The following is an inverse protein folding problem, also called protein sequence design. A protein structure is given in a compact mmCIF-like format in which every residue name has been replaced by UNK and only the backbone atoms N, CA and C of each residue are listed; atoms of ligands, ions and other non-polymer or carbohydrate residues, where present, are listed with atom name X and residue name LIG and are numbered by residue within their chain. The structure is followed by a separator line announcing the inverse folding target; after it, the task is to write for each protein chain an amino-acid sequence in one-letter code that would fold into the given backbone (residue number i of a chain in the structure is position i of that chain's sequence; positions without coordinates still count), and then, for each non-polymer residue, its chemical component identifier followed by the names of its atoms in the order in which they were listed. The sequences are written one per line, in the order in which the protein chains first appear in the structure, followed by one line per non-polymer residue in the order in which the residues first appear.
data_IF_392999826091
#
_entry.id   IF_392999826091
#
_cell.length_a   1.000
_cell.length_b   1.000
_cell.length_c   1.000
_cell.angle_alpha   90.00
_cell.angle_beta   90.00
_cell.angle_gamma   90.00
#
_symmetry.space_group_name_H-M   'P 1'
#
loop_
_entity.id
_entity.type
_entity.pdbx_description
1 polymer ?
#
# COMPACT_ATOMS: atom_id res chain seq x y z
N UNK A 1 13.31 -2.30 -0.33
CA UNK A 1 11.62 -2.40 -0.60
C UNK A 1 11.61 -0.79 -0.13
N UNK A 2 10.84 -0.44 -1.00
CA UNK A 2 10.54 1.36 -1.37
C UNK A 2 9.25 1.09 -0.98
N UNK A 3 8.83 1.36 0.26
CA UNK A 3 7.49 1.98 0.92
C UNK A 3 7.30 3.00 1.47
N UNK A 4 6.30 4.27 0.61
CA UNK A 4 5.84 5.42 1.59
C UNK A 4 4.40 5.75 1.52
N UNK A 5 4.15 6.41 2.88
CA UNK A 5 2.29 6.74 2.61
C UNK A 5 2.67 8.15 3.35
N UNK A 6 2.15 8.66 2.55
CA UNK A 6 1.41 10.32 3.07
C UNK A 6 0.10 10.58 3.30
N UNK A 7 -0.40 11.59 4.19
CA UNK A 7 -1.89 11.65 4.07
C UNK A 7 -1.58 12.89 4.87
N UNK A 8 -2.70 14.06 3.87
CA UNK A 8 -3.08 15.31 5.03
C UNK A 8 -3.90 15.79 4.76
N UNK A 9 -4.78 16.49 6.03
CA UNK A 9 -5.66 17.04 5.41
C UNK A 9 -5.51 18.60 5.38
N UNK A 10 -6.34 19.29 4.41
CA UNK A 10 -5.95 20.89 4.47
C UNK A 10 -7.42 21.26 5.17
N UNK A 11 -7.63 22.54 5.67
CA UNK A 11 -8.06 23.51 6.00
C UNK A 11 -9.59 23.50 5.18
N UNK A 12 -9.70 23.57 3.79
CA UNK A 12 -10.25 23.96 2.91
C UNK A 12 -10.92 22.29 2.08
N UNK A 13 -10.88 21.54 2.92
CA UNK A 13 -11.40 19.70 3.14
C UNK A 13 -10.78 19.30 1.48
N UNK A 14 -9.96 19.80 1.41
CA UNK A 14 -8.55 19.12 0.36
C UNK A 14 -8.10 18.15 1.09
N UNK A 15 -7.73 16.84 0.33
CA UNK A 15 -6.76 15.93 0.59
C UNK A 15 -5.86 15.42 -0.30
N UNK A 16 -4.60 15.42 0.89
CA UNK A 16 -3.15 14.64 -0.31
C UNK A 16 -2.92 13.07 0.08
N UNK A 17 -3.08 12.88 -0.61
CA UNK A 17 -2.92 11.07 0.02
C UNK A 17 -1.61 10.94 -1.32
N UNK A 18 -0.47 9.93 -0.68
CA UNK A 18 0.64 9.38 -1.81
C UNK A 18 0.55 7.82 -0.91
N UNK A 19 0.83 6.99 -1.48
CA UNK A 19 1.10 5.35 -1.71
C UNK A 19 2.13 5.37 -2.67
N UNK A 20 3.28 4.99 -2.02
CA UNK A 20 4.33 4.21 -3.30
C UNK A 20 4.95 3.31 -2.85
N UNK A 21 5.09 1.98 -3.85
CA UNK A 21 5.60 0.81 -3.42
C UNK A 21 6.88 0.58 -4.45
N UNK A 22 7.31 -0.74 -4.48
CA UNK A 22 8.57 -0.96 -5.98
C UNK A 22 7.42 -0.85 -6.83
N UNK A 23 6.14 -1.18 -7.34
CA UNK A 23 5.73 -1.44 -8.40
C UNK A 23 4.59 -0.24 -9.15
N UNK A 24 3.60 -0.06 -7.88
CA UNK A 24 2.65 0.79 -7.95
C UNK A 24 3.15 2.48 -7.12
N UNK A 25 2.27 3.80 -7.64
CA UNK A 25 2.56 4.84 -7.16
C UNK A 25 1.00 5.39 -6.64
N UNK A 26 0.19 5.77 -6.24
CA UNK A 26 -1.00 5.84 -6.15
C UNK A 26 -1.04 7.57 -5.21
N UNK A 27 -1.68 8.37 -6.54
CA UNK A 27 -1.71 9.47 -5.31
C UNK A 27 -3.05 10.32 -5.96
N UNK A 28 -3.07 11.62 -5.04
CA UNK A 28 -4.29 12.70 -5.32
C UNK A 28 -3.72 13.56 -7.14
N UNK A 29 -4.71 13.66 -7.90
CA UNK A 29 -4.79 14.39 -8.91
C UNK A 29 -4.58 15.85 -8.81
N UNK A 30 -4.49 16.52 -7.54
CA UNK A 30 -4.29 17.61 -7.01
C UNK A 30 -5.71 18.23 -7.21
N UNK A 31 -6.78 17.51 -7.72
CA UNK A 31 -8.42 18.46 -7.51
C UNK A 31 -9.39 17.26 -6.64
N UNK A 32 -8.98 16.29 -6.27
CA UNK A 32 -9.48 15.45 -4.98
C UNK A 32 -9.86 14.01 -6.01
N UNK A 33 -9.29 13.47 -7.44
CA UNK A 33 -9.53 11.89 -7.57
C UNK A 33 -7.99 11.03 -7.49
N UNK A 34 -7.93 9.93 -7.10
CA UNK A 34 -6.97 9.23 -7.56
C UNK A 34 -6.33 9.05 -8.61
N UNK A 35 -5.12 8.78 -9.45
CA UNK A 35 -4.45 8.29 -9.90
C UNK A 35 -3.50 7.14 -9.79
N UNK A 36 -3.27 6.46 -10.39
CA UNK A 36 -2.84 5.22 -10.32
C UNK A 36 -1.09 5.43 -11.42
N UNK A 37 -0.23 4.82 -11.02
CA UNK A 37 1.30 5.06 -12.16
C UNK A 37 1.66 3.71 -11.91
N UNK A 38 1.80 2.75 -12.64
CA UNK A 38 2.57 1.22 -12.56
C UNK A 38 3.59 1.49 -12.99
N UNK A 39 4.69 1.21 -12.65
CA UNK A 39 6.59 1.22 -12.89
C UNK A 39 6.55 -0.03 -14.52
N UNK A 40 5.62 -0.39 -14.12
CA UNK A 40 5.84 -1.57 -15.45
C UNK A 40 5.69 -1.09 -16.65
N UNK A 41 4.53 -0.06 -16.80
CA UNK A 41 4.15 0.31 -18.30
C UNK A 41 4.31 2.12 -18.02
N UNK A 42 4.50 2.84 -17.19
CA UNK A 42 4.80 4.14 -16.62
C UNK A 42 4.02 4.41 -17.01
N UNK A 43 2.46 4.07 -17.40
CA UNK A 43 1.53 4.77 -17.70
C UNK A 43 0.81 5.33 -16.31
N UNK A 44 0.04 6.05 -16.80
CA UNK A 44 -0.53 7.62 -15.25
C UNK A 44 -2.07 7.03 -15.64
N UNK A 45 -2.66 6.31 -15.00
CA UNK A 45 -4.15 6.55 -15.24
C UNK A 45 -5.27 6.83 -13.65
N UNK A 46 -6.17 7.50 -14.13
CA UNK A 46 -7.37 7.76 -12.84
C UNK A 46 -7.90 6.17 -12.59
N UNK A 47 -7.72 6.88 -10.88
CA UNK A 47 -8.29 5.44 -10.27
C UNK A 47 -10.10 5.74 -9.43
N UNK A 48 -11.10 5.36 -10.24
CA UNK A 48 -12.00 5.22 -9.32
C UNK A 48 -11.90 4.71 -7.77
N UNK A 49 -12.11 5.49 -7.21
CA UNK A 49 -11.72 5.36 -5.16
C UNK A 49 -12.34 4.72 -4.75
N UNK A 50 -13.67 3.91 -5.38
CA UNK A 50 -14.20 2.83 -5.13
C UNK A 50 -13.63 1.71 -5.86
N UNK A 51 -12.60 1.67 -6.74
CA UNK A 51 -11.72 0.97 -7.76
C UNK A 51 -10.77 0.61 -6.81
N UNK A 52 -10.36 1.33 -6.05
CA UNK A 52 -9.00 1.38 -5.40
C UNK A 52 -9.21 0.30 -4.32
N UNK A 53 -10.30 -0.13 -3.65
CA UNK A 53 -10.72 -1.50 -2.71
C UNK A 53 -10.67 -2.80 -3.47
N UNK A 54 -10.18 -2.83 -4.59
CA UNK A 54 -10.26 -3.62 -6.07
C UNK A 54 -8.89 -4.11 -7.00
N UNK A 55 -8.20 -2.94 -6.36
CA UNK A 55 -7.06 -3.38 -7.41
C UNK A 55 -6.23 -4.55 -7.54
N UNK A 56 -6.55 -5.61 -8.38
CA UNK A 56 -6.04 -6.83 -8.94
C UNK A 56 -3.92 -6.61 -8.75
N UNK A 57 -3.63 -6.32 -7.58
CA UNK A 57 -2.00 -5.73 -7.71
C UNK A 57 -1.84 -6.40 -6.16
N UNK A 58 -1.36 -7.44 -5.79
CA UNK A 58 -0.26 -7.97 -4.50
C UNK A 58 -0.13 -6.51 -3.77
N UNK A 59 0.79 -5.98 -4.19
CA UNK A 59 1.27 -4.59 -3.48
C UNK A 59 0.49 -3.33 -2.85
N UNK A 60 -0.91 -3.04 -3.89
CA UNK A 60 -1.79 -2.98 -3.31
C UNK A 60 -2.94 -2.89 -2.51
N UNK A 61 -3.01 -4.91 -2.32
CA UNK A 61 -3.66 -4.94 -1.51
C UNK A 61 -3.41 -4.93 0.00
N UNK A 62 -1.91 -5.29 0.13
CA UNK A 62 -1.21 -4.60 1.01
C UNK A 62 -1.81 -3.38 2.50
N UNK A 63 -1.72 -2.47 1.25
CA UNK A 63 -2.78 -1.37 1.98
C UNK A 63 -3.86 -1.53 2.17
N UNK A 64 -4.81 -1.87 0.85
CA UNK A 64 -6.07 -2.39 1.69
C UNK A 64 -6.26 -2.89 2.99
N UNK A 65 -5.47 -3.67 3.26
CA UNK A 65 -5.55 -4.47 4.20
C UNK A 65 -5.20 -3.81 5.42
N UNK A 66 -3.90 -2.87 5.48
CA UNK A 66 -3.46 -1.92 6.26
C UNK A 66 -4.47 -1.01 7.17
N UNK A 67 -5.39 -0.32 5.92
CA UNK A 67 -6.16 0.35 6.30
C UNK A 67 -7.16 -0.34 6.93
N UNK A 68 -7.85 -1.72 6.88
CA UNK A 68 -8.50 -2.44 8.21
C UNK A 68 -8.00 -2.63 9.08
N UNK A 69 -6.80 -3.19 8.76
CA UNK A 69 -6.05 -3.62 10.23
C UNK A 69 -4.60 -3.42 10.49
N UNK A 70 -4.46 -1.84 11.30
CA UNK A 70 -3.44 -1.41 11.05
C UNK A 70 -2.16 -2.11 12.01
N UNK A 71 -2.06 -3.08 12.44
CA UNK A 71 -1.28 -4.14 13.00
C UNK A 71 -0.93 -5.17 12.44
N UNK A 72 -1.53 -5.03 10.74
CA UNK A 72 -0.94 -6.30 9.89
C UNK A 72 0.36 -6.24 9.43
N UNK A 73 0.89 -5.25 9.32
CA UNK A 73 3.09 -5.13 9.27
C UNK A 73 3.40 -5.66 10.60
N UNK A 74 2.93 -5.58 11.90
CA UNK A 74 3.64 -5.95 13.09
C UNK A 74 3.15 -7.50 13.33
N UNK A 75 1.76 -8.16 12.50
CA UNK A 75 1.46 -9.08 12.39
C UNK A 75 2.25 -9.99 11.16
N UNK A 76 2.87 -9.91 10.39
CA UNK A 76 3.84 -10.08 8.86
C UNK A 76 4.96 -10.14 10.13
N UNK A 77 5.83 -9.17 10.20
CA UNK A 77 7.06 -9.30 10.77
C UNK A 77 7.19 -10.35 11.57
N UNK A 78 6.13 -10.57 12.90
CA UNK A 78 6.27 -11.66 13.91
C UNK A 78 5.65 -13.23 12.93
N UNK A 79 4.99 -13.22 12.57
CA UNK A 79 4.88 -14.10 11.70
C UNK A 79 6.32 -15.04 10.54
N UNK A 80 6.48 -14.01 9.98
CA UNK A 80 8.32 -14.11 9.79
C UNK A 80 9.78 -14.53 10.62
N UNK A 81 9.00 -14.11 12.00
CA UNK A 81 10.06 -14.63 13.12
C UNK A 81 9.97 -15.27 13.74
N UNK A 82 8.63 -16.18 13.76
CA UNK A 82 8.42 -17.10 13.71
C UNK A 82 8.65 -18.36 13.13
N UNK A 83 8.36 -18.15 11.74
CA UNK A 83 8.90 -19.33 10.94
C UNK A 83 10.35 -19.36 10.70
N UNK A 84 11.35 -18.30 11.01
CA UNK A 84 12.75 -18.36 10.75
C UNK A 84 13.01 -19.61 12.18
N UNK A 85 12.52 -18.95 13.30
CA UNK A 85 12.67 -19.82 14.35
C UNK A 85 12.24 -21.10 14.41
N UNK A 86 11.12 -21.67 14.00
CA UNK A 86 10.77 -23.06 13.64
C UNK A 86 11.57 -24.02 12.54
N UNK A 87 12.25 -23.08 11.89
CA UNK A 87 13.06 -23.64 10.72
C UNK A 87 14.51 -24.08 11.35
N UNK A 88 14.90 -22.89 12.47
CA UNK A 88 16.35 -23.01 12.77
C UNK A 88 16.09 -24.31 14.15
N UNK A 89 14.99 -24.68 14.40
CA UNK A 89 14.63 -25.71 15.67
C UNK A 89 14.19 -27.04 14.98
N UNK A 90 14.09 -27.27 13.45
CA UNK A 90 13.69 -28.15 12.49
C UNK A 90 14.63 -28.54 12.07
N UNK A 91 15.91 -27.51 12.15
CA UNK A 91 17.40 -28.32 11.61
C UNK A 91 18.36 -28.79 12.67
N UNK A 92 18.13 -28.43 14.26
CA UNK A 92 18.89 -29.04 14.88
C UNK A 92 18.69 -30.40 15.62
#
# INVERSE_FOLDING_TARGET
MTFRTEFTHYEDDTIYFLYVTNNIRIETDGNSNLEIQRRTSFHTEPLDTNRYLTIEDDEAAMFQELLINPDLEDMIKAVKLFTRLIEELCES
#
